data_IF_260926418222
#
_entry.id   IF_260926418222
#
_cell.length_a   1.000
_cell.length_b   1.000
_cell.length_c   1.000
_cell.angle_alpha   90.00
_cell.angle_beta   90.00
_cell.angle_gamma   90.00
#
_symmetry.space_group_name_H-M   'P 1'
#
loop_
_entity.id
_entity.type
_entity.pdbx_description
1 polymer ?
#
# COMPACT_ATOMS: atom_id res chain seq x y z
N UNK A 1 -10.46 5.98 3.43
CA UNK A 1 -10.00 6.04 5.41
C UNK A 1 -9.36 5.01 5.23
N UNK A 2 -8.13 6.08 6.68
CA UNK A 2 -7.02 5.50 6.63
C UNK A 2 -7.32 5.32 8.02
N UNK A 3 -7.73 4.26 9.28
CA UNK A 3 -6.98 3.74 10.54
C UNK A 3 -5.36 3.72 10.82
N UNK A 4 -4.83 4.36 11.53
CA UNK A 4 -3.69 4.08 12.18
C UNK A 4 -3.76 3.58 12.83
N UNK A 5 -2.35 2.56 13.02
CA UNK A 5 -1.59 1.98 14.57
C UNK A 5 -0.59 2.96 14.94
N UNK A 6 -1.36 3.80 15.93
CA UNK A 6 -0.99 5.01 16.31
C UNK A 6 0.58 4.66 16.81
N UNK A 7 1.10 3.48 17.03
CA UNK A 7 2.93 2.66 17.37
C UNK A 7 3.36 2.79 16.24
N UNK A 8 3.38 2.51 14.85
CA UNK A 8 3.66 2.04 14.29
C UNK A 8 4.11 3.38 13.04
N UNK A 9 3.60 4.60 13.16
CA UNK A 9 3.55 5.12 12.41
C UNK A 9 3.62 5.02 10.76
N UNK A 10 2.45 3.58 10.25
CA UNK A 10 2.12 3.80 9.02
C UNK A 10 0.81 3.85 9.08
N UNK A 11 0.17 3.79 8.01
CA UNK A 11 -1.62 3.64 7.98
C UNK A 11 -1.41 1.94 8.12
N UNK A 12 -2.59 1.56 8.99
CA UNK A 12 -2.88 -0.23 9.12
C UNK A 12 -3.71 -0.44 7.74
N UNK A 13 -4.09 0.79 6.78
CA UNK A 13 -4.63 -0.17 5.56
C UNK A 13 -5.15 1.57 4.96
N UNK A 14 -5.34 1.74 3.53
CA UNK A 14 -6.01 2.51 2.68
C UNK A 14 -6.75 1.62 1.51
N UNK A 15 -7.93 2.53 1.70
CA UNK A 15 -8.60 1.34 0.52
C UNK A 15 -9.17 2.74 -0.92
N UNK A 16 -9.01 2.25 -1.75
CA UNK A 16 -9.91 2.53 -3.12
C UNK A 16 -10.55 2.16 -3.92
N UNK A 17 -11.43 3.08 -4.53
CA UNK A 17 -12.43 2.41 -5.64
C UNK A 17 -12.07 3.34 -7.08
N UNK A 18 -11.13 2.11 -7.72
CA UNK A 18 -10.79 2.63 -9.05
C UNK A 18 -11.59 2.28 -10.10
N UNK A 19 -11.89 3.14 -11.19
CA UNK A 19 -12.42 3.26 -12.09
C UNK A 19 -12.26 3.46 -13.62
N UNK A 20 -12.46 3.18 -14.29
CA UNK A 20 -11.65 3.24 -16.03
C UNK A 20 -11.41 5.38 -16.05
N UNK A 21 -12.78 5.64 -15.46
CA UNK A 21 -12.94 7.20 -15.62
C UNK A 21 -12.18 7.76 -13.94
N UNK A 22 -12.04 7.20 -13.37
CA UNK A 22 -11.14 7.78 -11.92
C UNK A 22 -9.85 7.85 -12.80
N UNK A 23 -9.11 6.96 -13.70
CA UNK A 23 -7.64 6.71 -14.38
C UNK A 23 -7.89 7.82 -15.42
N UNK A 24 -8.64 8.92 -15.92
CA UNK A 24 -8.42 9.71 -16.72
C UNK A 24 -7.76 10.76 -16.29
N UNK A 25 -6.47 11.31 -16.69
CA UNK A 25 -5.95 12.68 -15.96
C UNK A 25 -6.67 13.52 -16.35
N UNK A 26 -6.86 14.50 -14.98
CA UNK A 26 -7.38 15.77 -16.00
C UNK A 26 -6.42 16.81 -16.18
N UNK A 27 -7.15 18.01 -17.28
CA UNK A 27 -6.15 18.35 -17.80
C UNK A 27 -5.15 19.39 -17.09
N UNK A 28 -5.67 19.91 -15.86
CA UNK A 28 -4.75 20.74 -14.67
C UNK A 28 -4.24 20.03 -14.20
N UNK A 29 -4.02 18.28 -14.15
CA UNK A 29 -3.37 17.14 -12.88
C UNK A 29 -1.96 17.99 -13.38
N UNK A 30 -1.51 17.90 -12.78
CA UNK A 30 0.40 17.90 -12.75
C UNK A 30 1.07 17.11 -11.33
N UNK A 31 1.27 16.24 -11.52
CA UNK A 31 2.11 15.18 -10.67
C UNK A 31 3.59 15.62 -10.12
N UNK A 32 4.01 16.48 -11.10
CA UNK A 32 5.21 17.35 -10.68
C UNK A 32 5.03 18.08 -9.62
N UNK A 33 3.90 19.05 -8.89
CA UNK A 33 3.46 19.83 -8.42
C UNK A 33 3.17 19.28 -7.03
N UNK A 34 3.42 18.04 -7.32
CA UNK A 34 2.54 17.33 -6.18
C UNK A 34 4.44 16.95 -4.95
N UNK A 35 4.30 17.23 -3.88
CA UNK A 35 5.25 17.12 -2.89
C UNK A 35 4.88 16.29 -1.97
N UNK A 36 5.86 15.37 -1.38
CA UNK A 36 5.36 14.61 -0.05
C UNK A 36 5.48 16.08 1.10
N UNK A 37 4.26 15.65 2.22
CA UNK A 37 3.98 16.55 3.31
C UNK A 37 3.45 15.89 3.93
N UNK A 38 3.81 16.41 5.92
CA UNK A 38 3.62 15.99 6.68
C UNK A 38 1.50 16.06 6.68
N UNK A 39 0.83 15.18 7.28
CA UNK A 39 -0.47 15.20 7.31
C UNK A 39 -1.00 15.96 8.45
N UNK A 40 -1.19 17.17 8.64
CA UNK A 40 -1.64 17.99 9.41
C UNK A 40 -2.73 17.77 10.49
N UNK A 41 -3.79 16.90 10.14
CA UNK A 41 -5.13 16.50 10.75
C UNK A 41 -4.46 14.88 11.93
N UNK A 42 -3.32 14.75 11.60
CA UNK A 42 -2.27 13.66 12.57
C UNK A 42 -1.91 14.71 13.85
N UNK A 43 -1.90 13.98 15.03
CA UNK A 43 -1.58 14.79 15.95
C UNK A 43 -0.02 14.79 16.19
N UNK A 44 0.44 15.79 16.03
CA UNK A 44 2.23 16.66 16.24
C UNK A 44 2.79 15.23 17.25
N UNK A 45 2.65 14.28 18.37
CA UNK A 45 2.91 13.14 18.78
C UNK A 45 3.72 12.11 17.49
N UNK A 46 2.61 12.05 16.72
CA UNK A 46 2.44 10.88 15.78
C UNK A 46 2.48 11.48 14.67
N UNK A 47 2.58 12.28 13.62
CA UNK A 47 3.02 12.99 12.83
C UNK A 47 4.56 12.80 12.21
N UNK A 48 4.43 11.96 10.65
CA UNK A 48 4.77 11.70 10.41
C UNK A 48 5.87 13.17 9.26
N UNK A 49 7.33 13.37 9.62
CA UNK A 49 7.86 13.92 8.36
C UNK A 49 8.27 14.00 7.11
N UNK A 50 8.40 14.36 5.72
CA UNK A 50 9.05 13.57 4.72
C UNK A 50 10.55 13.40 5.41
N UNK A 51 11.11 14.27 5.92
CA UNK A 51 12.64 14.60 6.79
C UNK A 51 12.91 13.34 7.42
N UNK A 52 11.65 12.93 8.19
CA UNK A 52 12.17 11.36 8.67
C UNK A 52 12.53 10.09 8.10
N UNK A 53 12.54 10.50 6.58
CA UNK A 53 13.27 8.98 5.37
C UNK A 53 14.16 9.59 5.18
N UNK A 54 14.72 10.89 5.40
CA UNK A 54 16.39 11.87 4.77
C UNK A 54 17.04 10.46 5.20
N UNK A 55 17.77 10.12 4.07
CA UNK A 55 19.01 8.90 4.07
C UNK A 55 18.65 7.44 4.88
N UNK A 56 17.73 7.28 4.72
CA UNK A 56 17.08 5.95 5.59
C UNK A 56 17.50 5.02 4.89
N UNK A 57 17.61 5.20 3.48
CA UNK A 57 17.93 3.73 2.83
C UNK A 57 16.81 3.48 1.79
N UNK A 58 15.06 3.74 2.36
CA UNK A 58 13.77 3.37 1.95
C UNK A 58 13.41 4.72 0.96
N UNK A 59 12.62 4.02 0.24
CA UNK A 59 11.96 5.02 -0.51
C UNK A 59 10.66 5.86 0.32
N UNK A 60 9.99 6.14 0.28
CA UNK A 60 8.59 6.93 0.67
C UNK A 60 7.22 6.36 -0.37
N UNK A 61 6.95 5.30 -0.16
CA UNK A 61 6.13 4.44 -0.48
C UNK A 61 4.90 4.64 -0.78
N UNK A 62 3.63 4.53 -1.74
CA UNK A 62 2.69 5.45 -1.69
C UNK A 62 2.02 3.62 -1.13
N UNK A 63 0.86 3.51 -0.48
CA UNK A 63 -0.14 2.72 -0.34
C UNK A 63 -1.48 2.71 -1.70
N UNK A 64 -1.71 4.20 -1.94
CA UNK A 64 -2.48 4.63 -2.44
C UNK A 64 -2.33 5.10 -3.76
N UNK A 65 -1.69 4.47 -4.90
CA UNK A 65 -0.53 5.16 -5.82
C UNK A 65 -0.74 6.77 -6.35
N UNK A 66 -0.69 7.93 -6.88
CA UNK A 66 -0.58 9.22 -7.14
C UNK A 66 -1.35 9.20 -8.47
N UNK A 67 -1.14 7.84 -9.64
CA UNK A 67 -1.59 7.72 -10.62
C UNK A 67 -2.89 7.23 -10.66
N UNK A 68 -3.44 6.89 -9.63
CA UNK A 68 -5.05 5.80 -9.16
C UNK A 68 -5.81 7.03 -8.99
N UNK A 69 -4.78 8.58 -8.40
CA UNK A 69 -5.73 9.48 -7.82
C UNK A 69 -5.89 10.98 -8.60
N UNK A 70 -5.92 10.25 -9.81
CA UNK A 70 -5.41 11.28 -11.15
C UNK A 70 -6.59 12.44 -11.25
N UNK A 71 -7.15 12.37 -10.63
CA UNK A 71 -8.97 12.92 -11.00
C UNK A 71 -8.76 14.43 -10.43
N UNK A 72 -8.37 14.87 -9.81
CA UNK A 72 -8.22 15.99 -9.36
C UNK A 72 -6.35 16.26 -9.14
N UNK A 73 -5.63 17.90 -8.80
CA UNK A 73 -4.61 17.96 -8.49
C UNK A 73 -4.56 17.97 -7.21
N UNK A 74 -5.74 18.18 -6.38
CA UNK A 74 -6.56 18.11 -4.94
C UNK A 74 -6.14 16.40 -4.38
N UNK A 75 -6.70 15.42 -5.33
CA UNK A 75 -6.29 14.09 -5.30
C UNK A 75 -4.93 13.51 -5.06
N UNK A 76 -4.55 14.25 -6.42
CA UNK A 76 -3.22 13.74 -6.27
C UNK A 76 -1.96 14.35 -4.94
N UNK A 77 -2.15 15.30 -4.78
CA UNK A 77 -1.78 16.05 -3.58
C UNK A 77 -2.06 15.30 -2.13
N UNK A 78 -3.33 14.99 -2.01
CA UNK A 78 -3.50 14.08 -1.04
C UNK A 78 -2.80 12.76 -0.73
N UNK A 79 -2.38 12.09 -2.29
CA UNK A 79 -1.51 10.67 -2.10
C UNK A 79 -0.06 10.99 -1.69
N UNK A 80 0.38 12.40 -1.85
CA UNK A 80 1.26 12.41 -1.62
C UNK A 80 1.40 12.89 0.32
N UNK A 81 0.66 12.55 1.16
CA UNK A 81 0.75 12.82 2.51
C UNK A 81 1.14 11.96 3.09
N UNK A 82 2.02 12.08 4.40
CA UNK A 82 2.63 11.13 4.66
C UNK A 82 1.59 9.86 5.34
N UNK A 83 0.20 10.57 5.96
CA UNK A 83 -0.38 9.43 6.08
C UNK A 83 -0.22 8.12 4.86
N UNK A 84 0.17 8.37 4.05
CA UNK A 84 -0.59 7.33 2.90
C UNK A 84 1.25 6.41 2.48
N UNK A 85 2.02 6.87 3.06
CA UNK A 85 3.11 6.48 2.90
C UNK A 85 4.01 5.51 3.94
N UNK A 86 4.42 4.43 3.24
CA UNK A 86 5.40 3.72 4.16
C UNK A 86 6.32 3.45 3.54
N UNK A 87 8.11 3.21 4.41
CA UNK A 87 9.13 2.54 3.91
C UNK A 87 9.30 1.42 3.45
N UNK A 88 9.40 1.78 2.02
CA UNK A 88 9.55 0.85 0.99
C UNK A 88 11.17 0.59 0.44
N UNK A 89 11.56 -0.66 -0.19
CA UNK A 89 13.04 -1.02 -0.67
C UNK A 89 12.52 -0.29 -2.13
N UNK A 90 13.34 0.32 -2.35
CA UNK A 90 13.15 1.43 -3.79
C UNK A 90 13.52 0.56 -4.93
N UNK A 91 14.80 -0.01 -5.46
CA UNK A 91 15.21 -0.66 -6.15
C UNK A 91 14.68 -2.16 -6.44
N UNK A 92 13.90 -2.54 -7.06
CA UNK A 92 13.48 -3.91 -7.39
C UNK A 92 12.19 -4.16 -6.64
N UNK A 93 11.34 -3.10 -5.86
CA UNK A 93 10.53 -3.14 -5.22
C UNK A 93 9.69 -2.14 -5.67
N UNK A 94 9.79 -0.69 -4.44
CA UNK A 94 9.04 0.22 -5.40
C UNK A 94 8.63 1.04 -6.45
N UNK A 95 9.80 1.09 -7.16
CA UNK A 95 10.39 1.35 -8.34
C UNK A 95 10.29 0.60 -9.31
N UNK A 96 10.11 -1.16 -9.30
CA UNK A 96 9.71 -2.26 -9.69
C UNK A 96 8.72 -2.94 -10.04
N UNK A 97 8.75 -3.97 -8.86
CA UNK A 97 8.00 -5.01 -8.85
C UNK A 97 6.17 -4.17 -8.55
N UNK A 98 6.59 -3.28 -7.66
CA UNK A 98 4.76 -2.80 -6.73
C UNK A 98 4.64 -1.86 -7.66
N UNK A 99 5.00 -1.10 -8.19
CA UNK A 99 4.89 -0.13 -9.29
C UNK A 99 4.20 -0.95 -10.19
N UNK A 100 4.35 -2.09 -10.80
CA UNK A 100 3.99 -3.44 -11.96
C UNK A 100 2.75 -3.62 -11.12
N UNK A 101 2.58 -4.29 -10.15
CA UNK A 101 1.53 -4.34 -9.47
C UNK A 101 0.29 -3.43 -9.49
N UNK A 102 0.57 -2.45 -9.01
CA UNK A 102 -0.26 -0.86 -9.43
C UNK A 102 -0.80 -1.23 -10.50
N UNK A 103 0.13 -1.28 -11.65
CA UNK A 103 -0.73 -1.41 -13.04
C UNK A 103 -1.31 -2.41 -13.17
N UNK A 104 -1.65 -3.75 -12.91
CA UNK A 104 -2.03 -4.87 -12.62
C UNK A 104 -3.09 -4.45 -12.26
N UNK A 105 -3.24 -3.73 -10.88
CA UNK A 105 -4.88 -3.52 -10.26
C UNK A 105 -5.49 -2.53 -11.33
N UNK A 106 -4.71 -1.49 -11.83
CA UNK A 106 -5.25 -0.39 -12.93
C UNK A 106 -6.02 -1.36 -14.16
N UNK A 107 -5.59 -1.99 -14.75
CA UNK A 107 -5.76 -3.10 -15.64
C UNK A 107 -7.24 -3.72 -15.48
N UNK A 108 -6.87 -4.23 -13.91
CA UNK A 108 -8.40 -5.23 -13.57
C UNK A 108 -9.85 -3.35 -13.44
N UNK A 109 -9.14 -2.47 -13.06
CA UNK A 109 -10.37 -1.69 -13.12
C UNK A 109 -10.75 -0.75 -14.64
N UNK A 110 -10.27 -1.05 -15.44
CA UNK A 110 -9.99 -1.19 -17.35
C UNK A 110 -10.91 -2.57 -17.48
N UNK A 111 -10.41 -3.11 -17.02
CA UNK A 111 -11.43 -4.76 -17.29
C UNK A 111 -12.75 -5.10 -17.04
N UNK A 112 -12.68 -4.70 -15.81
CA UNK A 112 -13.67 -4.72 -14.98
C UNK A 112 -14.90 -4.00 -14.63
N UNK A 113 -14.58 -2.76 -15.62
CA UNK A 113 -15.46 -1.54 -14.95
C UNK A 113 -15.23 -0.73 -13.61
N UNK A 114 -14.46 -1.72 -12.52
CA UNK A 114 -13.83 -1.02 -11.32
C UNK A 114 -13.45 -2.05 -10.43
N UNK A 115 -12.21 -1.50 -10.02
CA UNK A 115 -12.00 -2.19 -8.54
C UNK A 115 -11.73 -1.68 -7.32
N UNK A 116 -12.58 -2.81 -6.23
CA UNK A 116 -11.71 -1.95 -5.02
C UNK A 116 -10.27 -2.79 -4.54
N UNK A 117 -9.81 -1.77 -3.95
CA UNK A 117 -8.41 -2.32 -3.37
C UNK A 117 -8.10 -1.74 -2.35
N UNK A 118 -7.83 -2.80 -1.31
CA UNK A 118 -6.98 -2.25 -0.01
C UNK A 118 -6.07 -2.81 0.45
N UNK A 119 -4.55 -1.82 0.57
CA UNK A 119 -3.40 -1.96 0.53
C UNK A 119 -3.09 -1.47 1.96
N UNK A 120 -1.99 -2.42 2.60
CA UNK A 120 -1.37 -2.30 3.63
C UNK A 120 -0.09 -2.38 3.86
N UNK A 121 0.50 -2.45 5.05
CA UNK A 121 1.95 -3.09 5.63
C UNK A 121 1.47 -4.34 6.25
N UNK A 122 2.29 -4.59 6.44
CA UNK A 122 2.09 -6.44 7.43
C UNK A 122 3.75 -6.18 7.99
N UNK A 123 3.59 -7.07 9.22
CA UNK A 123 4.97 -7.01 10.16
C UNK A 123 4.78 -8.68 10.69
N UNK A 124 5.29 -9.66 9.88
CA UNK A 124 5.29 -11.15 9.40
C UNK A 124 6.38 -12.00 10.53
N UNK A 125 5.62 -13.04 11.30
CA UNK A 125 6.94 -13.36 11.98
C UNK A 125 8.36 -14.05 10.91
N UNK A 126 9.10 -14.39 12.01
CA UNK A 126 9.95 -15.54 11.32
C UNK A 126 10.57 -15.90 12.09
N UNK A 127 10.91 -17.48 11.81
CA UNK A 127 11.15 -18.67 12.87
C UNK A 127 12.23 -18.35 13.53
N UNK A 128 12.86 -18.34 15.30
CA UNK A 128 13.83 -18.04 15.62
C UNK A 128 15.13 -18.93 14.86
N UNK A 129 16.59 -18.65 14.26
CA UNK A 129 17.18 -19.38 14.45
C UNK A 129 17.27 -20.20 15.24
N UNK A 130 17.75 -20.27 16.36
CA UNK A 130 17.71 -21.56 17.68
C UNK A 130 16.92 -21.94 18.37
N UNK A 131 15.39 -22.01 17.53
CA UNK A 131 14.11 -23.13 18.27
C UNK A 131 12.96 -23.00 17.21
N UNK A 132 11.95 -23.23 18.64
CA UNK A 132 10.87 -23.13 18.03
C UNK A 132 9.88 -21.96 18.09
N UNK A 133 10.26 -20.80 18.44
CA UNK A 133 9.89 -19.77 18.74
C UNK A 133 9.36 -18.88 17.48
N UNK A 134 8.59 -18.00 16.97
CA UNK A 134 8.47 -16.99 16.44
C UNK A 134 9.01 -15.33 16.95
N UNK A 135 9.50 -14.71 15.99
CA UNK A 135 9.64 -13.20 16.20
C UNK A 135 9.27 -12.92 15.35
N UNK A 136 8.68 -11.07 15.44
CA UNK A 136 8.75 -9.86 14.67
C UNK A 136 9.90 -9.19 14.60
N UNK A 137 10.50 -9.02 13.61
CA UNK A 137 11.77 -8.34 13.47
C UNK A 137 11.34 -7.31 12.30
N UNK A 138 11.67 -6.05 12.67
CA UNK A 138 11.41 -5.09 11.50
C UNK A 138 12.75 -4.02 11.69
N UNK A 139 13.54 -3.21 10.84
CA UNK A 139 13.99 -1.68 10.83
C UNK A 139 13.05 -0.68 11.39
N UNK A 140 13.69 0.35 11.66
CA UNK A 140 12.59 1.41 11.67
C UNK A 140 13.57 2.57 11.14
N UNK A 141 12.93 3.54 10.55
CA UNK A 141 13.46 4.45 9.98
C UNK A 141 12.91 6.30 11.06
N UNK A 142 14.04 7.25 10.82
CA UNK A 142 14.19 8.05 12.10
C UNK A 142 14.80 8.26 12.79
N UNK A 143 14.73 9.12 14.00
CA UNK A 143 15.23 8.60 15.12
C UNK A 143 14.25 9.12 16.30
N UNK A 144 15.03 8.25 17.81
CA UNK A 144 13.86 8.54 18.46
C UNK A 144 13.69 10.34 19.11
N UNK A 145 12.32 10.28 19.52
CA UNK A 145 11.04 9.50 19.68
C UNK A 145 10.31 9.10 18.10
N UNK A 146 10.64 9.82 17.47
CA UNK A 146 9.82 9.85 15.79
C UNK A 146 10.59 8.68 14.90
N UNK A 147 10.23 7.03 15.16
CA UNK A 147 10.58 6.08 14.63
C UNK A 147 9.44 5.67 13.75
N UNK A 148 9.48 5.45 12.64
CA UNK A 148 8.76 4.54 11.38
C UNK A 148 9.16 3.33 11.50
N UNK A 149 8.14 2.35 11.37
CA UNK A 149 8.20 1.19 11.29
C UNK A 149 8.69 0.56 9.72
N UNK A 150 9.72 0.03 9.76
CA UNK A 150 9.52 -0.69 8.01
C UNK A 150 8.95 -2.12 8.01
N UNK A 151 7.66 -1.53 7.08
CA UNK A 151 6.95 -3.15 6.83
C UNK A 151 8.00 -4.51 5.85
N UNK A 152 7.68 -5.60 6.83
CA UNK A 152 8.30 -6.94 6.52
C UNK A 152 7.76 -7.13 5.39
N UNK A 153 6.75 -6.55 5.09
CA UNK A 153 5.69 -7.49 3.65
C UNK A 153 4.53 -6.00 3.31
N UNK A 154 3.59 -6.19 2.61
CA UNK A 154 2.65 -5.10 1.88
C UNK A 154 1.94 -6.44 1.49
N UNK A 155 0.36 -6.37 1.75
CA UNK A 155 -0.70 -6.71 1.06
C UNK A 155 -1.45 -5.83 0.21
N UNK A 156 -2.15 -6.57 -0.88
CA UNK A 156 -3.23 -5.72 -1.71
C UNK A 156 -4.72 -6.90 -1.67
N UNK A 157 -5.56 -6.45 -1.11
CA UNK A 157 -6.75 -7.20 -1.12
C UNK A 157 -7.75 -6.72 -2.20
N UNK A 158 -7.92 -7.05 -3.21
CA UNK A 158 -8.69 -6.83 -4.33
C UNK A 158 -9.87 -7.42 -4.94
N UNK A 159 -11.27 -6.43 -4.92
CA UNK A 159 -12.27 -6.95 -5.26
C UNK A 159 -13.12 -6.37 -6.39
N UNK A 160 -13.59 -7.42 -7.79
CA UNK A 160 -13.86 -6.90 -8.89
C UNK A 160 -15.50 -7.13 -8.88
N UNK A 161 -16.36 -6.65 -9.90
CA UNK A 161 -17.65 -7.16 -10.42
C UNK A 161 -17.68 -8.22 -11.45
N UNK A 162 -18.13 -9.28 -11.56
CA UNK A 162 -18.00 -10.33 -13.04
C UNK A 162 -18.47 -9.51 -14.03
N UNK A 163 -18.18 -9.44 -15.17
CA UNK A 163 -19.16 -8.98 -16.23
C UNK A 163 -20.50 -9.80 -16.34
N UNK A 164 -21.54 -9.67 -16.53
CA UNK A 164 -22.70 -10.09 -17.02
C UNK A 164 -22.85 -11.59 -16.55
N UNK A 165 -23.59 -11.13 -15.02
CA UNK A 165 -23.95 -12.38 -14.22
C UNK A 165 -25.44 -11.36 -13.52
N UNK A 166 -26.97 -11.86 -13.58
CA UNK A 166 -28.30 -11.67 -13.38
C UNK A 166 -27.61 -11.61 -11.58
N UNK A 167 -26.74 -11.90 -10.83
CA UNK A 167 -26.40 -12.30 -9.46
C UNK A 167 -25.80 -11.25 -8.96
N UNK A 168 -25.14 -10.14 -10.00
CA UNK A 168 -23.99 -9.41 -8.97
C UNK A 168 -23.26 -10.13 -8.24
N UNK A 169 -21.88 -11.15 -9.18
CA UNK A 169 -21.38 -11.76 -8.71
C UNK A 169 -20.09 -11.04 -8.53
N UNK A 170 -19.09 -11.45 -7.46
CA UNK A 170 -17.67 -10.40 -7.07
C UNK A 170 -17.05 -12.04 -7.41
N UNK A 171 -15.74 -11.57 -7.49
CA UNK A 171 -14.53 -11.92 -7.23
C UNK A 171 -13.01 -10.93 -6.43
N UNK A 172 -12.79 -11.99 -5.59
CA UNK A 172 -12.04 -11.17 -4.89
C UNK A 172 -10.41 -12.04 -5.19
N UNK A 173 -9.54 -11.56 -4.40
CA UNK A 173 -7.66 -11.94 -4.37
C UNK A 173 -7.10 -11.30 -3.65
N UNK A 174 -6.52 -11.72 -2.96
CA UNK A 174 -5.35 -11.60 -1.86
C UNK A 174 -3.96 -11.73 -2.11
N UNK A 175 -3.53 -10.53 -1.60
CA UNK A 175 -1.55 -10.67 -2.21
C UNK A 175 -0.72 -10.23 -1.22
N UNK A 176 0.32 -11.04 -1.11
CA UNK A 176 1.44 -10.53 0.26
C UNK A 176 2.32 -10.25 -0.70
N UNK A 177 3.24 -9.13 -0.53
CA UNK A 177 4.16 -9.14 -0.79
C UNK A 177 5.58 -8.81 -0.10
N UNK A 178 6.66 -9.78 0.10
CA UNK A 178 7.64 -8.81 0.81
C UNK A 178 8.32 -7.78 0.55
N UNK A 179 8.57 -6.61 1.25
CA UNK A 179 9.15 -5.58 1.36
C UNK A 179 10.67 -5.68 0.66
N UNK A 180 11.25 -6.25 -0.05
CA UNK A 180 12.38 -6.50 -0.68
C UNK A 180 12.69 -6.38 -2.56
N UNK A 181 13.54 -6.18 -3.04
CA UNK A 181 13.85 -6.27 -4.46
C UNK A 181 13.54 -7.73 -4.77
N UNK A 182 12.32 -7.69 -5.71
CA UNK A 182 11.38 -8.74 -6.34
C UNK A 182 12.16 -9.05 -8.03
N UNK A 183 13.10 -10.57 -8.47
CA UNK A 183 13.08 -10.03 -9.23
C UNK A 183 12.16 -9.95 -10.31
N UNK A 184 12.18 -9.45 -11.78
CA UNK A 184 11.58 -9.17 -13.01
C UNK A 184 10.47 -10.02 -13.50
N UNK A 185 11.08 -11.38 -13.51
CA UNK A 185 10.55 -12.85 -14.16
C UNK A 185 9.43 -13.08 -12.98
N UNK A 186 9.51 -12.83 -11.73
CA UNK A 186 8.61 -13.33 -10.81
C UNK A 186 7.24 -13.52 -11.18
N UNK A 187 6.34 -14.61 -11.39
CA UNK A 187 4.99 -14.53 -11.23
C UNK A 187 3.70 -13.63 -10.26
N UNK A 188 3.12 -12.90 -10.31
CA UNK A 188 2.47 -12.47 -9.21
C UNK A 188 1.50 -13.46 -8.72
N UNK A 189 1.44 -14.73 -9.29
CA UNK A 189 0.27 -16.08 -8.23
C UNK A 189 1.19 -16.70 -7.37
N UNK A 190 3.08 -15.95 -7.42
CA UNK A 190 3.56 -16.87 -6.15
C UNK A 190 3.25 -16.13 -4.73
N UNK A 191 2.61 -15.21 -4.98
CA UNK A 191 2.25 -14.12 -3.83
C UNK A 191 0.83 -13.95 -3.44
N UNK A 192 -0.23 -14.93 -4.22
CA UNK A 192 -1.38 -15.19 -3.85
C UNK A 192 -1.42 -15.82 -2.35
N UNK A 193 -2.44 -15.20 -1.59
CA UNK A 193 -2.68 -15.68 -0.32
C UNK A 193 -4.52 -15.50 -0.32
N UNK A 194 -5.08 -16.65 0.32
CA UNK A 194 -6.62 -16.86 0.91
C UNK A 194 -6.66 -15.06 1.61
N UNK A 195 -7.96 -14.80 1.59
CA UNK A 195 -7.75 -13.36 2.43
C UNK A 195 -8.15 -13.58 4.12
N UNK A 196 -8.60 -14.75 4.49
CA UNK A 196 -8.55 -14.70 5.53
C UNK A 196 -7.41 -15.20 6.19
N UNK A 197 -6.05 -15.59 5.09
CA UNK A 197 -4.61 -15.26 6.04
C UNK A 197 -4.22 -14.11 6.08
N UNK A 198 -4.40 -13.05 4.86
CA UNK A 198 -4.55 -11.89 5.29
C UNK A 198 -5.28 -11.22 6.52
N UNK A 199 -6.78 -11.12 6.38
CA UNK A 199 -7.16 -10.62 7.97
C UNK A 199 -6.23 -11.60 9.35
N UNK A 200 -5.91 -12.73 9.63
CA UNK A 200 -5.60 -13.33 10.40
C UNK A 200 -4.14 -13.03 10.71
N UNK A 201 -3.48 -12.35 9.69
CA UNK A 201 -2.24 -11.76 9.86
C UNK A 201 -2.30 -10.01 10.14
N UNK A 202 -3.42 -9.60 9.80
CA UNK A 202 -3.34 -8.15 9.37
C UNK A 202 -4.50 -7.55 11.03
N UNK A 203 -5.15 -8.52 11.38
CA UNK A 203 -6.15 -8.04 12.49
C UNK A 203 -7.28 -7.00 11.39
N UNK A 204 -7.87 -7.00 10.37
CA UNK A 204 -8.58 -6.42 9.77
C UNK A 204 -8.92 -7.22 8.87
N UNK A 205 -10.63 -7.37 9.18
CA UNK A 205 -11.76 -7.74 7.85
C UNK A 205 -11.72 -6.71 6.68
N UNK A 206 -12.06 -7.75 5.83
CA UNK A 206 -11.92 -6.92 4.03
C UNK A 206 -13.81 -7.11 3.78
N UNK A 207 -14.17 -6.07 3.45
CA UNK A 207 -15.19 -6.00 2.23
C UNK A 207 -16.50 -6.96 3.21
N UNK A 208 -16.79 -6.52 4.48
CA UNK A 208 -17.48 -6.70 5.23
C UNK A 208 -19.11 -6.05 5.60
#
# INVERSE_FOLDING_TARGET
MARSFVSLRNAAWVAEYITPDSLKKADDVNRVKASFKADMSTPGLFRVSPADYLNSGYDRGHLAPARDMSSSQESVNASFLMTNISPQVGKGFNRGYWSRFEGFVRHLATHYGGVYVVTGPLFLPTRTPQGNSYEVQYPVVGSPPTVIAVPTHFFKVVLVQKPSTHNNAYLAAGFVLPNQAIPDHTNLTTFVRPIEYIEGVSGLLFFD
#
